data_IF_620983064513
#
_entry.id   IF_620983064513
#
_cell.length_a   1.000
_cell.length_b   1.000
_cell.length_c   1.000
_cell.angle_alpha   90.00
_cell.angle_beta   90.00
_cell.angle_gamma   90.00
#
_symmetry.space_group_name_H-M   'P 1'
#
loop_
_entity.id
_entity.type
_entity.pdbx_description
1 polymer ?
#
# COMPACT_ATOMS: atom_id res chain seq x y z
N UNK A 1 7.19 -55.85 0.84
CA UNK A 1 7.46 -54.27 0.62
C UNK A 1 6.62 -53.54 1.49
N UNK A 2 4.97 -53.75 2.29
CA UNK A 2 4.71 -53.37 3.01
C UNK A 2 5.65 -52.92 4.63
N UNK A 3 6.53 -53.87 4.94
CA UNK A 3 7.31 -53.69 6.37
C UNK A 3 8.62 -52.56 6.30
N UNK A 4 9.11 -52.94 4.63
CA UNK A 4 10.03 -51.43 4.65
C UNK A 4 9.40 -49.95 4.36
N UNK A 5 8.61 -50.20 4.03
CA UNK A 5 7.51 -48.77 4.37
C UNK A 5 7.27 -47.92 5.32
N UNK A 6 6.90 -48.94 5.91
CA UNK A 6 6.77 -48.79 7.55
C UNK A 6 7.81 -48.62 8.68
N UNK A 7 8.78 -49.14 8.04
CA UNK A 7 10.04 -48.79 8.64
C UNK A 7 11.00 -47.61 7.87
N UNK A 8 10.65 -47.15 7.06
CA UNK A 8 11.18 -45.78 6.38
C UNK A 8 10.00 -44.93 6.83
N UNK A 9 9.07 -45.00 7.57
CA UNK A 9 8.51 -44.01 7.80
C UNK A 9 8.76 -43.57 9.27
N UNK A 10 8.98 -44.41 10.40
CA UNK A 10 9.13 -44.29 11.44
C UNK A 10 10.74 -43.93 12.25
N UNK A 11 11.54 -43.87 10.87
CA UNK A 11 12.51 -43.01 11.02
C UNK A 11 13.01 -41.75 10.38
N UNK A 12 11.93 -41.71 9.53
CA UNK A 12 11.34 -40.38 9.44
C UNK A 12 10.90 -39.12 10.02
N UNK A 13 10.42 -39.74 11.35
CA UNK A 13 9.79 -39.30 12.39
C UNK A 13 10.71 -38.76 13.30
N UNK A 14 12.11 -39.10 13.42
CA UNK A 14 13.47 -38.87 14.37
C UNK A 14 13.68 -37.26 13.83
N UNK A 15 13.69 -36.82 12.74
CA UNK A 15 13.92 -35.45 11.87
C UNK A 15 12.68 -34.52 11.99
N UNK A 16 12.10 -34.68 12.50
CA UNK A 16 11.32 -33.81 12.79
C UNK A 16 11.80 -32.54 13.36
N UNK A 17 12.71 -31.24 12.60
CA UNK A 17 12.66 -30.43 12.95
C UNK A 17 11.39 -29.56 12.70
N UNK A 18 10.46 -29.06 13.57
CA UNK A 18 9.31 -28.28 13.27
C UNK A 18 10.19 -26.94 12.65
N UNK A 19 9.73 -26.37 11.30
CA UNK A 19 10.49 -25.39 10.72
C UNK A 19 10.40 -24.04 11.50
N UNK A 20 11.26 -23.33 12.05
CA UNK A 20 11.12 -22.10 13.18
C UNK A 20 10.84 -21.16 12.07
N UNK A 21 9.26 -20.98 12.22
CA UNK A 21 8.69 -20.38 10.85
C UNK A 21 8.44 -18.27 11.52
N UNK A 22 9.57 -18.21 12.92
CA UNK A 22 9.75 -17.05 13.14
C UNK A 22 10.71 -16.08 12.13
N UNK A 23 11.86 -16.45 11.53
CA UNK A 23 12.55 -16.35 10.84
C UNK A 23 11.93 -15.84 9.18
N UNK A 24 11.20 -16.89 8.93
CA UNK A 24 10.38 -16.86 7.74
C UNK A 24 9.12 -15.59 7.61
N UNK A 25 8.69 -16.08 8.87
CA UNK A 25 7.67 -14.57 9.81
C UNK A 25 8.67 -13.07 9.87
N UNK A 26 9.46 -13.28 9.87
CA UNK A 26 9.99 -11.85 9.71
C UNK A 26 10.91 -11.11 8.18
N UNK A 27 10.64 -12.09 7.71
CA UNK A 27 11.30 -12.35 6.06
C UNK A 27 9.98 -11.45 5.43
N UNK A 28 9.00 -12.04 5.56
CA UNK A 28 7.55 -11.96 5.36
C UNK A 28 7.19 -10.45 6.04
N UNK A 29 7.49 -10.14 6.78
CA UNK A 29 7.09 -8.69 7.40
C UNK A 29 8.07 -8.02 6.39
N UNK A 30 8.88 -8.20 6.39
CA UNK A 30 9.67 -6.92 5.79
C UNK A 30 9.56 -6.54 4.34
N UNK A 31 9.24 -7.55 3.63
CA UNK A 31 8.75 -7.68 2.62
C UNK A 31 7.61 -6.79 2.12
N UNK A 32 6.74 -7.28 2.68
CA UNK A 32 5.27 -6.12 2.87
C UNK A 32 5.77 -4.74 3.73
N UNK A 33 6.15 -4.55 4.59
CA UNK A 33 6.73 -3.54 4.31
C UNK A 33 7.18 -2.69 2.96
N UNK A 34 8.53 -3.16 2.58
CA UNK A 34 9.16 -2.72 1.55
C UNK A 34 8.37 -2.16 0.47
N UNK A 35 7.30 -3.25 -0.10
CA UNK A 35 6.47 -2.98 -0.91
C UNK A 35 5.29 -2.66 -0.46
N UNK A 36 4.81 -2.33 0.55
CA UNK A 36 4.11 -1.13 0.79
C UNK A 36 4.31 0.41 0.75
N UNK A 37 5.88 0.59 1.12
CA UNK A 37 6.32 2.10 1.22
C UNK A 37 7.04 2.44 -0.93
N UNK A 38 7.03 1.31 -1.45
CA UNK A 38 7.15 1.40 -2.66
C UNK A 38 5.64 1.65 -3.76
N UNK A 39 5.07 0.98 -3.46
CA UNK A 39 3.04 1.35 -3.86
C UNK A 39 2.99 2.50 -3.22
N UNK A 40 2.87 3.37 -1.99
CA UNK A 40 2.73 4.15 -1.54
C UNK A 40 3.38 5.49 -2.23
N UNK A 41 4.49 5.25 -3.01
CA UNK A 41 5.44 6.27 -3.31
C UNK A 41 4.72 6.95 -4.48
N UNK A 42 4.90 5.33 -5.26
CA UNK A 42 4.04 5.48 -6.61
C UNK A 42 2.49 5.46 -6.44
N UNK A 43 1.83 5.99 -5.68
CA UNK A 43 0.39 6.47 -5.21
C UNK A 43 0.19 8.14 -4.93
N UNK A 44 1.50 8.67 -4.14
CA UNK A 44 1.53 10.09 -4.39
C UNK A 44 2.27 10.54 -5.34
N UNK A 45 2.89 9.94 -6.75
CA UNK A 45 3.04 10.48 -7.47
C UNK A 45 1.99 10.82 -8.47
N UNK A 46 1.25 9.81 -8.50
CA UNK A 46 0.11 9.54 -9.00
C UNK A 46 -1.25 10.71 -8.23
N UNK A 47 -1.28 10.98 -7.16
CA UNK A 47 -1.51 11.58 -6.32
C UNK A 47 -1.28 13.15 -6.81
N UNK A 48 -0.12 13.21 -6.79
CA UNK A 48 0.50 14.53 -7.42
C UNK A 48 0.15 15.25 -8.80
N UNK A 49 0.36 14.09 -9.36
CA UNK A 49 -0.34 14.19 -11.17
C UNK A 49 -1.83 14.69 -10.89
N UNK A 50 -2.34 13.89 -10.31
CA UNK A 50 -3.84 13.93 -10.05
C UNK A 50 -4.44 15.87 -10.24
N UNK A 51 -3.54 16.21 -8.65
CA UNK A 51 -3.78 17.16 -8.32
C UNK A 51 -3.35 18.78 -9.11
N UNK A 52 -2.20 18.26 -9.66
CA UNK A 52 -1.73 19.10 -10.87
C UNK A 52 -2.83 19.52 -12.34
N UNK A 53 -3.36 18.04 -12.21
CA UNK A 53 -4.34 18.30 -14.01
C UNK A 53 -5.59 19.23 -13.41
N UNK A 54 -6.13 18.76 -12.15
CA UNK A 54 -7.21 19.48 -11.54
C UNK A 54 -6.93 20.93 -11.23
N UNK A 55 -5.46 21.39 -10.99
CA UNK A 55 -5.23 22.83 -10.85
C UNK A 55 -5.57 23.13 -11.66
N UNK A 56 -5.07 22.90 -13.26
CA UNK A 56 -5.47 22.66 -14.66
C UNK A 56 -6.38 23.52 -14.95
N UNK A 57 -7.33 23.07 -15.02
CA UNK A 57 -8.96 22.85 -14.69
C UNK A 57 -9.05 23.68 -14.34
N UNK A 58 -9.31 23.91 -13.17
CA UNK A 58 -9.04 25.02 -12.33
C UNK A 58 -9.34 26.67 -12.57
N UNK A 59 -7.87 26.56 -12.96
CA UNK A 59 -7.37 27.81 -13.53
C UNK A 59 -7.80 28.15 -14.67
N UNK A 60 -8.00 27.43 -15.59
CA UNK A 60 -9.03 27.35 -16.91
C UNK A 60 -10.22 28.03 -16.70
N UNK A 61 -10.96 27.34 -15.69
CA UNK A 61 -12.36 28.07 -15.43
C UNK A 61 -12.15 29.47 -14.54
N UNK A 62 -11.13 29.94 -13.94
CA UNK A 62 -11.05 31.16 -14.09
C UNK A 62 -10.38 32.18 -14.96
N UNK A 63 -9.96 31.69 -15.97
CA UNK A 63 -9.91 32.46 -17.36
C UNK A 63 -10.59 32.23 -18.05
N UNK A 64 -11.58 31.60 -17.89
CA UNK A 64 -12.92 31.59 -18.69
C UNK A 64 -14.32 32.28 -18.04
N UNK A 65 -14.11 32.97 -17.21
CA UNK A 65 -14.65 33.98 -16.10
C UNK A 65 -16.38 32.91 -16.06
N UNK A 66 -16.48 31.28 -15.63
CA UNK A 66 -17.02 30.40 -15.06
C UNK A 66 -17.50 31.08 -13.90
N UNK A 67 -19.21 31.05 -13.61
CA UNK A 67 -19.83 31.77 -12.28
C UNK A 67 -18.99 30.21 -11.28
N UNK A 68 -19.05 30.69 -10.33
CA UNK A 68 -18.70 29.32 -8.95
C UNK A 68 -17.38 28.66 -9.15
N UNK A 69 -16.47 29.63 -9.26
CA UNK A 69 -14.87 29.34 -9.28
C UNK A 69 -14.60 28.97 -8.06
N UNK A 70 -14.84 29.81 -7.50
CA UNK A 70 -14.47 29.99 -5.77
C UNK A 70 -14.83 28.50 -4.97
N UNK A 71 -15.80 27.99 -5.91
CA UNK A 71 -16.18 26.42 -5.15
C UNK A 71 -15.36 25.26 -5.50
N UNK A 72 -15.51 25.84 -7.10
CA UNK A 72 -14.08 24.81 -7.75
C UNK A 72 -12.68 24.55 -7.47
N UNK A 73 -12.67 25.86 -6.65
CA UNK A 73 -11.36 25.96 -6.17
C UNK A 73 -11.09 25.56 -4.89
N UNK A 74 -12.09 25.53 -4.03
CA UNK A 74 -12.46 24.63 -2.87
C UNK A 74 -12.59 23.26 -2.88
N UNK A 75 -13.51 22.58 -3.82
CA UNK A 75 -13.32 21.57 -4.26
C UNK A 75 -12.31 20.94 -4.45
N UNK A 76 -11.58 21.18 -5.15
CA UNK A 76 -10.12 20.67 -5.93
C UNK A 76 -9.28 20.92 -4.58
N UNK A 77 -9.12 21.66 -3.89
CA UNK A 77 -8.60 21.75 -2.72
C UNK A 77 -8.63 21.07 -1.65
N UNK A 78 -9.75 20.59 -1.31
CA UNK A 78 -10.34 19.83 -0.27
C UNK A 78 -9.97 18.40 -0.43
N UNK A 79 -10.53 17.96 -1.91
CA UNK A 79 -9.82 16.60 -2.46
C UNK A 79 -8.57 16.30 -2.63
N UNK A 80 -7.83 17.39 -3.18
CA UNK A 80 -6.28 17.41 -2.48
C UNK A 80 -5.91 16.81 -1.22
N UNK A 81 -6.37 17.72 -0.65
CA UNK A 81 -5.86 17.25 1.06
C UNK A 81 -6.20 16.38 1.63
N UNK A 82 -7.74 15.88 1.32
CA UNK A 82 -7.96 14.10 1.40
C UNK A 82 -7.23 13.19 0.85
N UNK A 83 -6.89 13.53 -0.31
CA UNK A 83 -6.10 12.34 -1.14
C UNK A 83 -4.50 12.69 0.65
N UNK A 84 -3.83 13.22 0.30
CA UNK A 84 -2.42 13.73 1.11
C UNK A 84 -3.11 13.47 2.81
N UNK A 85 -3.77 13.11 3.13
CA UNK A 85 -3.84 12.90 4.75
C UNK A 85 -4.64 11.50 4.71
N UNK A 86 -5.32 10.86 3.57
CA UNK A 86 -5.60 9.58 4.00
C UNK A 86 -4.45 8.65 3.67
N UNK A 87 -3.43 9.15 3.11
CA UNK A 87 -1.95 8.83 2.97
C UNK A 87 -1.40 8.31 4.42
N UNK A 88 -1.47 9.62 5.15
CA UNK A 88 -0.71 9.70 6.75
C UNK A 88 -1.83 8.68 7.40
N UNK A 89 -3.13 8.92 7.65
CA UNK A 89 -3.97 7.81 7.85
C UNK A 89 -3.88 6.46 7.98
N UNK A 90 -3.29 6.05 6.35
CA UNK A 90 -3.14 4.39 6.18
C UNK A 90 -1.86 3.97 6.51
N UNK A 91 -1.22 5.13 6.86
CA UNK A 91 0.13 4.40 7.62
C UNK A 91 0.18 4.46 9.10
N UNK A 92 -0.96 5.39 9.67
CA UNK A 92 -0.87 5.56 11.19
C UNK A 92 -2.03 3.99 11.11
N UNK A 93 -2.83 3.83 10.74
CA UNK A 93 -3.45 2.78 10.93
C UNK A 93 -2.79 1.17 10.86
N UNK A 94 -1.89 0.86 9.67
CA UNK A 94 -1.29 -0.13 10.15
C UNK A 94 0.15 0.01 10.86
N UNK A 95 0.18 1.02 11.54
CA UNK A 95 1.38 1.09 12.13
C UNK A 95 2.50 0.91 12.05
N UNK A 96 2.93 1.84 10.66
CA UNK A 96 4.03 1.81 9.88
C UNK A 96 4.78 3.68 10.03
#
# INVERSE_FOLDING_TARGET
MKMMVTLGLLLSGFYVIAQPGIAEMQQARQELVSTYFSAFDCALVIATLLGLCGAVSVYKNWQDGKHHVDVAVAAWFYAALFVLLSGVFLRALFGI
#
